data_IF_404691830924
#
_entry.id   IF_404691830924
#
_cell.length_a   1.000
_cell.length_b   1.000
_cell.length_c   1.000
_cell.angle_alpha   90.00
_cell.angle_beta   90.00
_cell.angle_gamma   90.00
#
_symmetry.space_group_name_H-M   'P 1'
#
loop_
_entity.id
_entity.type
_entity.pdbx_description
1 polymer ?
#
# COMPACT_ATOMS: atom_id res chain seq x y z
N UNK A 1 12.43 22.05 -46.70
CA UNK A 1 12.88 22.48 -45.40
C UNK A 1 11.43 22.84 -44.71
N UNK A 2 10.91 21.45 -43.98
CA UNK A 2 9.61 21.65 -43.14
C UNK A 2 9.41 22.02 -41.97
N UNK A 3 9.36 22.90 -41.42
CA UNK A 3 8.74 23.29 -39.74
C UNK A 3 7.87 22.57 -39.61
N UNK A 4 7.88 21.53 -38.29
CA UNK A 4 7.05 21.02 -38.14
C UNK A 4 6.45 21.65 -37.00
N UNK A 5 5.41 22.19 -36.35
CA UNK A 5 4.95 23.28 -35.46
C UNK A 5 3.47 22.04 -34.57
N UNK A 6 4.71 21.10 -33.91
CA UNK A 6 3.53 20.24 -32.93
C UNK A 6 3.47 20.78 -31.84
N UNK A 7 2.40 21.36 -31.58
CA UNK A 7 1.92 21.58 -30.18
C UNK A 7 1.51 20.45 -29.76
N UNK A 8 2.26 19.51 -29.11
CA UNK A 8 2.03 18.40 -27.83
C UNK A 8 1.25 19.29 -26.70
N UNK A 9 -0.04 18.96 -26.74
CA UNK A 9 -1.45 19.61 -25.89
C UNK A 9 -0.55 18.35 -25.04
N UNK A 10 -0.01 18.20 -23.99
CA UNK A 10 0.07 17.06 -23.05
C UNK A 10 -1.00 16.98 -22.79
N UNK A 11 -2.07 15.76 -22.97
CA UNK A 11 -3.03 15.31 -22.33
C UNK A 11 -2.33 15.03 -20.64
N UNK A 12 -2.55 15.79 -19.91
CA UNK A 12 -2.08 15.11 -18.07
C UNK A 12 -3.27 13.79 -18.04
N UNK A 13 -2.20 12.57 -18.30
CA UNK A 13 -3.46 11.49 -17.31
C UNK A 13 -4.25 12.39 -16.29
N UNK A 14 -5.57 12.65 -16.10
CA UNK A 14 -6.48 12.36 -15.29
C UNK A 14 -5.64 12.05 -13.93
N UNK A 15 -5.96 13.48 -12.76
CA UNK A 15 -5.27 13.11 -11.74
C UNK A 15 -6.11 12.03 -11.03
N UNK A 16 -6.03 11.15 -10.27
CA UNK A 16 -6.93 10.25 -9.23
C UNK A 16 -7.37 10.99 -8.07
N UNK A 17 -8.68 11.78 -8.80
CA UNK A 17 -9.53 12.32 -7.55
C UNK A 17 -9.81 11.76 -6.88
N UNK A 18 -9.47 11.19 -5.39
CA UNK A 18 -10.32 10.69 -4.37
C UNK A 18 -11.85 10.99 -4.84
N UNK A 19 -12.12 9.66 -5.32
CA UNK A 19 -13.47 10.12 -6.36
C UNK A 19 -14.73 10.64 -4.73
N UNK A 20 -14.99 10.10 -3.99
CA UNK A 20 -15.34 10.19 -2.87
C UNK A 20 -14.21 10.73 -1.51
N UNK A 21 -13.91 11.01 -0.33
CA UNK A 21 -13.30 10.98 0.40
C UNK A 21 -13.89 10.12 1.57
N UNK A 22 -15.46 10.06 1.40
CA UNK A 22 -16.67 9.38 1.83
C UNK A 22 -16.21 7.79 1.52
N UNK A 23 -16.00 7.50 0.54
CA UNK A 23 -15.56 6.30 0.11
C UNK A 23 -14.44 5.44 0.85
N UNK A 24 -13.85 6.09 1.69
CA UNK A 24 -12.66 5.49 2.54
C UNK A 24 -13.52 5.48 4.06
N UNK A 25 -14.58 4.33 4.24
CA UNK A 25 -14.90 3.81 5.16
C UNK A 25 -15.52 3.03 5.97
N UNK A 26 -15.12 2.73 6.52
CA UNK A 26 -14.18 2.29 8.26
C UNK A 26 -13.03 1.58 8.66
N UNK A 27 -12.32 2.12 9.13
CA UNK A 27 -11.15 1.86 10.15
C UNK A 27 -12.11 0.86 11.30
N UNK A 28 -13.18 0.90 11.67
CA UNK A 28 -14.35 -0.08 12.21
C UNK A 28 -14.10 -1.32 11.79
N UNK A 29 -14.63 -1.63 10.26
CA UNK A 29 -14.71 -2.65 9.57
C UNK A 29 -13.49 -4.15 9.70
N UNK A 30 -12.78 -3.35 9.93
CA UNK A 30 -11.01 -3.40 10.21
C UNK A 30 -11.13 -4.52 11.51
N UNK A 31 -11.38 -3.73 12.21
CA UNK A 31 -11.57 -4.06 14.15
C UNK A 31 -12.20 -5.01 14.28
N UNK A 32 -13.54 -4.92 13.73
CA UNK A 32 -14.28 -6.30 13.68
C UNK A 32 -13.91 -7.27 13.35
N UNK A 33 -13.64 -7.24 11.87
CA UNK A 33 -13.21 -8.46 10.77
C UNK A 33 -11.77 -9.23 11.58
N UNK A 34 -10.78 -8.19 11.87
CA UNK A 34 -9.57 -9.10 12.42
C UNK A 34 -9.88 -10.21 13.20
N UNK A 35 -10.15 -10.23 14.59
CA UNK A 35 -10.60 -10.96 15.09
C UNK A 35 -11.33 -12.38 14.52
N UNK A 36 -12.77 -12.21 13.88
CA UNK A 36 -13.08 -12.92 13.27
C UNK A 36 -12.24 -14.15 12.01
N UNK A 37 -11.07 -13.41 11.56
CA UNK A 37 -10.25 -14.61 10.85
C UNK A 37 -9.15 -14.92 11.81
N UNK A 38 -8.86 -13.92 12.67
CA UNK A 38 -7.38 -14.24 13.60
C UNK A 38 -8.11 -14.11 14.99
N UNK A 39 -8.72 -15.62 15.92
CA UNK A 39 -9.67 -15.43 17.12
C UNK A 39 -8.12 -15.06 18.21
N UNK A 40 -7.16 -15.05 17.50
CA UNK A 40 -6.06 -14.78 18.43
C UNK A 40 -5.68 -13.23 19.34
N UNK A 41 -6.20 -12.49 17.85
CA UNK A 41 -6.18 -11.19 18.45
C UNK A 41 -6.87 -10.78 19.03
N UNK A 42 -6.44 -9.92 20.14
CA UNK A 42 -7.33 -8.85 21.09
C UNK A 42 -7.88 -7.74 20.45
N UNK A 43 -9.27 -7.59 20.56
CA UNK A 43 -9.73 -5.86 20.35
C UNK A 43 -8.45 -5.20 19.79
N UNK A 44 -7.29 -4.70 21.09
CA UNK A 44 -6.58 -4.26 21.26
C UNK A 44 -5.62 -4.29 20.00
N UNK A 45 -5.30 -5.32 19.61
CA UNK A 45 -4.02 -5.99 18.60
C UNK A 45 -4.71 -5.70 17.21
N UNK A 46 -6.34 -5.96 17.10
CA UNK A 46 -7.05 -5.70 15.60
C UNK A 46 -6.87 -3.94 15.86
N UNK A 47 -7.09 -3.10 16.37
CA UNK A 47 -7.02 -1.56 16.68
C UNK A 47 -5.43 -1.22 16.54
N UNK A 48 -4.69 -1.72 16.71
CA UNK A 48 -3.04 -1.48 16.21
C UNK A 48 -2.80 -1.96 15.02
N UNK A 49 -2.90 -2.75 14.52
CA UNK A 49 -3.12 -3.82 12.90
C UNK A 49 -3.85 -2.96 11.92
N UNK A 50 -4.50 -2.35 12.47
CA UNK A 50 -5.76 -1.34 12.02
C UNK A 50 -5.06 -0.14 11.51
N UNK A 51 -5.02 0.51 12.34
CA UNK A 51 -3.67 1.63 12.39
C UNK A 51 -2.66 1.95 11.72
N UNK A 52 -1.87 0.39 11.56
CA UNK A 52 -1.01 0.22 11.37
C UNK A 52 -0.86 0.57 9.09
N UNK A 53 -1.71 -0.54 9.27
CA UNK A 53 -2.58 -0.34 7.50
C UNK A 53 -3.22 0.58 7.16
N UNK A 54 -3.81 1.23 7.83
CA UNK A 54 -4.10 2.94 7.54
C UNK A 54 -2.86 3.68 6.92
N UNK A 55 -1.68 4.00 8.17
CA UNK A 55 -0.79 4.42 7.96
C UNK A 55 0.34 3.98 6.66
N UNK A 56 0.03 2.57 6.83
CA UNK A 56 1.08 2.06 5.48
C UNK A 56 0.45 2.42 4.24
N UNK A 57 -1.17 2.55 3.75
CA UNK A 57 -1.59 2.40 2.79
C UNK A 57 -1.48 3.65 2.56
N UNK A 58 -1.92 4.55 3.22
CA UNK A 58 -1.37 6.22 3.11
C UNK A 58 -0.17 6.30 2.09
N UNK A 59 0.85 5.91 2.88
CA UNK A 59 2.47 6.37 2.93
C UNK A 59 2.97 5.20 1.51
N UNK A 60 2.28 4.34 1.53
CA UNK A 60 3.55 3.24 0.56
C UNK A 60 2.76 3.63 -1.18
N UNK A 61 0.96 3.72 -1.10
CA UNK A 61 0.33 3.80 -2.17
C UNK A 61 0.92 4.72 -2.83
N UNK A 62 1.20 6.39 -2.81
CA UNK A 62 1.94 7.09 -4.13
C UNK A 62 3.23 6.14 -4.45
N UNK A 63 4.01 5.90 -3.63
CA UNK A 63 5.03 5.02 -4.04
C UNK A 63 5.45 3.90 -5.06
N UNK A 64 4.10 3.51 -5.27
CA UNK A 64 3.83 2.04 -5.35
C UNK A 64 3.24 2.09 -6.99
N UNK A 65 2.15 3.44 -7.14
CA UNK A 65 1.74 3.58 -8.63
C UNK A 65 2.77 4.87 -9.01
N UNK A 66 3.79 3.99 -9.96
CA UNK A 66 4.39 4.33 -10.77
C UNK A 66 4.18 5.56 -11.98
N UNK A 67 4.72 6.55 -12.14
CA UNK A 67 4.22 7.58 -13.23
C UNK A 67 4.66 6.74 -14.97
N UNK A 68 4.07 7.18 -15.97
CA UNK A 68 4.38 6.70 -16.89
C UNK A 68 5.75 6.71 -17.99
N UNK A 69 6.65 7.92 -16.68
CA UNK A 69 7.97 7.89 -17.42
C UNK A 69 8.83 6.89 -16.13
N UNK A 70 8.22 6.32 -15.11
CA UNK A 70 8.96 5.99 -14.37
C UNK A 70 9.06 4.32 -14.58
N UNK A 71 7.92 3.79 -15.18
CA UNK A 71 7.75 2.55 -15.65
C UNK A 71 8.30 2.46 -16.54
N UNK A 72 8.44 3.11 -17.46
CA UNK A 72 9.56 3.12 -19.33
C UNK A 72 11.01 2.81 -18.75
N UNK A 73 11.50 3.63 -17.80
CA UNK A 73 12.53 3.49 -16.98
C UNK A 73 12.94 2.20 -16.56
N UNK A 74 11.38 1.82 -15.39
CA UNK A 74 12.22 0.20 -14.83
C UNK A 74 12.45 -0.78 -15.94
N UNK A 75 11.16 -0.96 -16.92
CA UNK A 75 11.51 -1.51 -18.19
C UNK A 75 12.56 -1.31 -18.78
N UNK A 76 12.95 -0.34 -19.16
CA UNK A 76 14.23 -0.17 -19.97
C UNK A 76 15.79 -0.06 -19.40
N UNK A 77 15.66 -0.13 -17.85
CA UNK A 77 17.08 -0.66 -17.48
C UNK A 77 16.93 -1.59 -15.79
N UNK A 78 17.25 -2.72 -16.50
CA UNK A 78 16.59 -4.02 -14.96
C UNK A 78 17.29 -3.81 -14.06
N UNK A 79 18.65 -2.98 -13.78
CA UNK A 79 18.97 -2.54 -12.43
C UNK A 79 18.16 -1.74 -11.43
N UNK A 80 17.23 -1.23 -12.31
CA UNK A 80 16.21 -0.19 -11.44
C UNK A 80 14.87 -0.79 -10.92
N UNK A 81 14.62 -2.48 -11.26
CA UNK A 81 13.56 -3.16 -11.05
C UNK A 81 13.22 -3.19 -9.79
N UNK A 82 14.44 -3.47 -8.97
CA UNK A 82 14.46 -3.45 -7.33
C UNK A 82 13.74 -1.86 -6.89
N UNK A 83 13.67 -0.82 -7.45
CA UNK A 83 13.21 -0.06 -7.26
C UNK A 83 11.49 0.33 -7.20
N UNK A 84 11.26 -0.63 -8.27
CA UNK A 84 9.53 -0.87 -8.31
C UNK A 84 8.48 -1.84 -7.16
N UNK A 85 8.57 -1.02 -6.18
CA UNK A 85 7.81 -1.30 -5.31
C UNK A 85 6.05 -2.01 -5.23
N UNK A 86 5.84 -3.08 -5.35
CA UNK A 86 4.48 -3.70 -4.89
C UNK A 86 4.07 -3.47 -3.94
N UNK A 87 2.63 -2.34 -4.05
CA UNK A 87 1.86 -2.18 -2.66
C UNK A 87 1.05 -3.62 -2.36
N UNK A 88 0.96 -4.59 -2.84
CA UNK A 88 0.53 -5.64 -2.28
C UNK A 88 1.82 -6.29 -1.84
N UNK A 89 2.76 -6.50 -2.12
CA UNK A 89 4.08 -6.98 -1.45
C UNK A 89 4.24 -6.23 -0.08
N UNK A 90 4.34 -5.06 0.29
CA UNK A 90 4.77 -3.76 0.88
C UNK A 90 3.72 -4.61 2.07
N UNK A 91 2.62 -4.66 1.71
CA UNK A 91 1.17 -4.44 2.75
C UNK A 91 1.05 -5.84 3.24
N UNK A 92 1.96 -7.07 2.31
CA UNK A 92 0.93 -8.33 3.05
C UNK A 92 2.26 -8.28 3.84
N UNK A 93 3.82 -8.53 3.50
CA UNK A 93 4.70 -8.17 4.16
C UNK A 93 4.48 -7.81 5.99
N UNK A 94 4.12 -6.14 5.42
CA UNK A 94 4.64 -5.51 6.71
C UNK A 94 3.18 -6.03 7.68
N UNK A 95 1.72 -6.59 7.20
CA UNK A 95 0.92 -6.78 7.85
C UNK A 95 1.15 -8.31 8.79
N UNK A 96 2.18 -8.97 8.16
CA UNK A 96 2.59 -10.39 8.67
C UNK A 96 3.40 -10.29 9.54
N UNK A 97 4.37 -9.51 9.67
CA UNK A 97 5.45 -9.01 10.55
C UNK A 97 4.29 -8.60 11.79
N UNK A 98 4.06 -7.46 11.45
CA UNK A 98 3.01 -6.40 12.57
C UNK A 98 2.04 -7.63 13.30
N UNK A 99 1.03 -8.67 13.27
CA UNK A 99 -0.05 -9.76 13.52
C UNK A 99 1.14 -10.56 14.22
N UNK A 100 2.41 -11.22 13.38
CA UNK A 100 3.34 -12.00 14.04
C UNK A 100 3.81 -11.24 15.62
N UNK A 101 4.24 -10.22 15.08
CA UNK A 101 5.07 -9.76 16.17
C UNK A 101 3.87 -9.66 17.37
N UNK A 102 3.36 -9.00 17.48
CA UNK A 102 1.90 -8.29 18.46
C UNK A 102 1.70 -10.08 19.11
N UNK A 103 1.38 -11.67 18.37
CA UNK A 103 1.36 -12.83 18.44
C UNK A 103 2.38 -13.14 19.45
N UNK A 104 3.64 -12.72 18.92
CA UNK A 104 4.80 -12.90 19.64
C UNK A 104 5.11 -12.36 20.95
N UNK A 105 4.75 -11.08 21.18
CA UNK A 105 5.27 -10.69 22.40
C UNK A 105 4.16 -11.28 23.84
N UNK A 106 2.68 -11.57 23.08
CA UNK A 106 1.88 -11.92 24.06
C UNK A 106 2.15 -13.76 24.33
N UNK A 107 2.95 -14.22 23.89
CA UNK A 107 3.70 -15.55 24.10
C UNK A 107 2.81 -16.37 23.68
N UNK A 108 1.97 -16.44 22.48
CA UNK A 108 1.16 -17.03 21.78
C UNK A 108 1.71 -18.08 20.61
N UNK A 109 2.67 -17.28 20.22
CA UNK A 109 3.85 -17.98 19.18
C UNK A 109 4.74 -18.80 20.60
N UNK A 110 5.30 -20.11 20.38
CA UNK A 110 6.75 -20.15 21.53
C UNK A 110 8.11 -19.36 20.94
N UNK A 111 8.35 -18.92 21.75
CA UNK A 111 9.60 -18.13 21.52
C UNK A 111 10.61 -18.79 20.98
N UNK A 112 11.17 -17.68 19.88
CA UNK A 112 12.69 -18.57 19.14
C UNK A 112 13.73 -18.71 20.23
#
# INVERSE_FOLDING_TARGET
MVRATGAVRGSFPRQVRFQDPEAVVPDLLLVDALPALRPELTEQDALQVTAALILLTASAWPSCTPTEAAAAAFAADPALAPLHMSFTDVLGRTLTLTITGLLAERGVLPGR
#
